data_IF_433695350535
#
_entry.id   IF_433695350535
#
_cell.length_a   1.000
_cell.length_b   1.000
_cell.length_c   1.000
_cell.angle_alpha   90.00
_cell.angle_beta   90.00
_cell.angle_gamma   90.00
#
_symmetry.space_group_name_H-M   'P 1'
#
loop_
_entity.id
_entity.type
_entity.pdbx_description
1 polymer ?
#
# COMPACT_ATOMS: atom_id res chain seq x y z
N UNK A 1 17.25 -7.61 1.62
CA UNK A 1 16.05 -7.45 1.28
C UNK A 1 15.39 -7.53 2.19
N UNK A 2 14.50 -6.52 2.65
CA UNK A 2 13.78 -5.75 3.69
C UNK A 2 12.35 -6.97 3.72
N UNK A 3 11.91 -7.16 4.91
CA UNK A 3 10.85 -8.33 5.37
C UNK A 3 9.18 -7.11 4.78
N UNK A 4 8.56 -7.35 4.46
CA UNK A 4 7.23 -7.25 4.22
C UNK A 4 6.46 -7.92 5.27
N UNK A 5 6.54 -8.23 6.18
CA UNK A 5 4.87 -8.44 7.29
C UNK A 5 3.76 -7.96 6.86
N UNK A 6 2.69 -8.90 6.56
CA UNK A 6 1.26 -8.20 6.38
C UNK A 6 0.57 -8.94 7.07
N UNK A 7 -0.46 -8.54 8.08
CA UNK A 7 -1.08 -8.66 9.09
C UNK A 7 -2.00 -9.94 8.73
N UNK A 8 -2.21 -10.74 9.18
CA UNK A 8 -3.66 -12.03 8.85
C UNK A 8 -2.77 -12.96 7.13
N UNK A 9 -1.76 -12.64 7.11
CA UNK A 9 -1.01 -13.14 5.40
C UNK A 9 0.18 -13.63 5.90
N UNK A 10 1.19 -13.23 6.61
CA UNK A 10 2.14 -13.53 6.03
C UNK A 10 3.58 -12.58 5.96
N UNK A 11 4.82 -13.21 6.29
CA UNK A 11 5.94 -12.42 6.11
C UNK A 11 6.83 -12.87 4.72
N UNK A 12 7.32 -12.02 4.06
CA UNK A 12 7.99 -11.55 2.75
C UNK A 12 9.04 -11.37 2.71
N UNK A 13 9.90 -11.71 2.28
CA UNK A 13 11.37 -11.16 1.10
C UNK A 13 11.12 -10.85 -0.06
N UNK A 14 11.64 -9.35 0.08
CA UNK A 14 11.08 -8.14 -1.00
C UNK A 14 11.96 -7.36 -1.26
N UNK A 15 12.38 -6.91 -2.64
CA UNK A 15 13.57 -6.16 -3.20
C UNK A 15 13.83 -5.13 -2.53
N UNK A 16 14.55 -4.57 -2.28
CA UNK A 16 14.76 -3.10 -1.79
C UNK A 16 14.51 -1.83 -2.74
N UNK A 17 13.61 -0.88 -2.11
CA UNK A 17 12.78 -0.01 -3.00
C UNK A 17 11.81 -0.53 -3.89
N UNK A 18 11.93 -1.49 -4.10
CA UNK A 18 9.85 -2.20 -4.17
C UNK A 18 8.82 -1.25 -3.63
N UNK A 19 7.79 -1.20 -5.22
CA UNK A 19 6.75 -0.04 -4.47
C UNK A 19 5.84 -1.10 -3.48
N UNK A 20 5.59 -0.20 -2.45
CA UNK A 20 4.50 -1.41 -1.37
C UNK A 20 3.31 -2.09 -2.15
N UNK A 21 2.76 -1.17 -2.78
CA UNK A 21 1.70 -2.21 -3.66
C UNK A 21 1.74 -3.28 -4.24
N UNK A 22 2.77 -3.02 -5.19
CA UNK A 22 3.63 -3.85 -6.11
C UNK A 22 3.90 -4.93 -5.11
N UNK A 23 4.70 -4.79 -4.08
CA UNK A 23 5.32 -6.16 -3.24
C UNK A 23 4.31 -6.65 -2.46
N UNK A 24 2.94 -5.91 -2.46
CA UNK A 24 1.92 -6.92 -1.93
C UNK A 24 1.04 -7.55 -2.77
N UNK A 25 0.60 -6.82 -3.90
CA UNK A 25 0.25 -7.57 -5.36
C UNK A 25 0.92 -9.22 -5.61
N UNK A 26 2.53 -8.86 -5.58
CA UNK A 26 3.42 -9.95 -6.21
C UNK A 26 3.48 -10.97 -4.89
N UNK A 27 2.78 -11.10 -3.38
CA UNK A 27 2.90 -11.64 -3.10
C UNK A 27 1.74 -12.11 -2.43
N UNK A 28 0.68 -11.99 -3.31
CA UNK A 28 -0.89 -12.68 -3.14
C UNK A 28 -1.59 -11.71 -2.54
N UNK A 29 -1.66 -10.52 -2.01
CA UNK A 29 -2.32 -9.62 -1.55
C UNK A 29 -2.55 -8.65 -2.37
N UNK A 30 -3.91 -9.06 -2.46
CA UNK A 30 -4.88 -8.43 -3.82
C UNK A 30 -5.31 -6.86 -2.95
N UNK A 31 -4.41 -5.99 -2.71
CA UNK A 31 -4.93 -4.40 -2.33
C UNK A 31 -5.31 -4.02 -3.64
N UNK A 32 -6.42 -3.35 -3.36
CA UNK A 32 -7.26 -2.56 -4.75
C UNK A 32 -6.06 -1.46 -5.17
N UNK A 33 -6.09 -0.90 -6.07
CA UNK A 33 -5.53 0.12 -6.85
C UNK A 33 -6.24 0.81 -7.77
N UNK A 34 -7.09 1.35 -7.83
CA UNK A 34 -8.37 1.54 -8.85
C UNK A 34 -7.92 2.65 -9.43
N UNK A 35 -6.71 3.60 -9.60
CA UNK A 35 -6.33 4.79 -10.63
C UNK A 35 -4.93 4.61 -11.24
N UNK A 36 -4.34 2.95 -10.86
CA UNK A 36 -2.96 2.67 -11.27
C UNK A 36 -1.88 3.35 -10.62
N UNK A 37 -2.44 3.61 -9.25
CA UNK A 37 -1.15 4.03 -8.66
C UNK A 37 -0.87 5.72 -8.74
N UNK A 38 -1.31 6.46 -8.70
CA UNK A 38 -1.46 7.93 -9.62
C UNK A 38 -1.93 8.88 -8.35
N UNK A 39 -2.10 8.13 -7.01
CA UNK A 39 -2.25 9.03 -5.90
C UNK A 39 -3.86 9.65 -6.42
N UNK A 40 -4.51 9.45 -6.66
CA UNK A 40 -5.98 10.01 -7.31
C UNK A 40 -7.33 9.26 -6.35
N UNK A 41 -7.43 7.93 -5.92
CA UNK A 41 -8.39 7.22 -5.74
C UNK A 41 -8.11 6.84 -4.22
N UNK A 42 -7.16 6.60 -3.11
CA UNK A 42 -7.06 5.96 -1.96
C UNK A 42 -7.17 4.56 -1.75
N UNK A 43 -7.54 4.02 -2.80
CA UNK A 43 -8.17 2.40 -2.12
C UNK A 43 -6.87 1.71 -2.00
N UNK A 44 -5.76 1.81 -2.35
CA UNK A 44 -4.49 1.24 -2.05
C UNK A 44 -3.96 1.34 -0.42
N UNK A 45 -4.55 1.89 0.64
CA UNK A 45 -4.63 2.53 1.53
C UNK A 45 -4.14 1.25 2.60
N UNK A 46 -3.58 1.25 3.27
CA UNK A 46 -2.46 0.50 4.49
C UNK A 46 -2.67 1.47 5.42
N UNK A 47 -2.93 0.40 6.81
CA UNK A 47 -2.33 0.96 8.03
C UNK A 47 -0.98 0.22 8.21
N UNK A 48 0.40 1.56 8.86
CA UNK A 48 1.43 0.88 9.22
C UNK A 48 1.60 0.54 10.73
N UNK A 49 2.06 -0.82 10.85
CA UNK A 49 1.38 -1.62 12.35
C UNK A 49 3.08 -1.02 12.98
N UNK A 50 3.77 -1.16 11.96
CA UNK A 50 5.14 -1.31 13.35
C UNK A 50 6.69 -1.07 11.48
N UNK A 51 7.61 -0.74 11.74
CA UNK A 51 8.74 -0.25 10.74
C UNK A 51 8.69 0.96 10.45
N UNK A 52 9.88 1.31 9.37
CA UNK A 52 10.66 2.92 9.36
C UNK A 52 9.74 3.24 7.84
N UNK A 53 8.80 3.89 7.15
CA UNK A 53 8.55 4.35 6.64
C UNK A 53 8.72 5.81 5.99
N UNK A 54 8.99 6.02 4.75
CA UNK A 54 9.36 7.69 3.93
C UNK A 54 8.17 8.40 4.06
N UNK A 55 8.42 9.59 4.29
CA UNK A 55 7.04 10.51 4.78
C UNK A 55 6.04 10.77 3.63
N UNK A 56 4.79 11.32 3.99
CA UNK A 56 3.95 11.03 2.58
C UNK A 56 3.97 12.04 2.02
N UNK A 57 3.92 11.99 0.49
CA UNK A 57 4.22 12.89 -0.67
C UNK A 57 3.07 13.76 -0.33
N UNK A 58 3.24 15.09 -0.94
CA UNK A 58 2.44 16.28 -1.07
C UNK A 58 1.06 15.79 -1.75
N UNK A 59 1.23 14.87 -2.83
CA UNK A 59 0.06 14.00 -4.10
C UNK A 59 -0.85 13.14 -2.73
N UNK A 60 0.41 12.18 -1.90
CA UNK A 60 -0.42 11.53 -1.15
C UNK A 60 -1.30 12.39 -0.36
N UNK A 61 -1.00 13.31 0.37
CA UNK A 61 -1.41 14.15 1.60
C UNK A 61 -2.80 14.89 1.18
N UNK A 62 -2.36 15.09 -0.02
CA UNK A 62 -3.73 15.84 -0.69
C UNK A 62 -4.73 14.52 -1.33
N UNK A 63 -4.72 13.62 -1.54
CA UNK A 63 -5.18 12.70 -1.93
C UNK A 63 -6.30 12.20 -0.55
N UNK A 64 -5.39 11.76 0.74
CA UNK A 64 -6.00 11.71 1.76
C UNK A 64 -6.86 12.49 2.14
N UNK A 65 -6.33 13.86 2.46
CA UNK A 65 -7.42 15.17 2.92
C UNK A 65 -8.53 15.33 1.68
N UNK A 66 -8.75 15.21 0.90
CA UNK A 66 -9.94 15.25 -0.14
C UNK A 66 -11.17 14.69 -0.56
N UNK A 67 -10.17 13.00 -0.14
CA UNK A 67 -11.74 11.77 0.39
C UNK A 67 -11.24 11.71 2.16
N UNK A 68 -11.24 12.60 2.55
CA UNK A 68 -11.09 12.34 4.01
C UNK A 68 -11.26 11.09 4.55
N UNK A 69 -9.99 10.84 4.19
CA UNK A 69 -9.49 9.22 5.15
C UNK A 69 -8.63 9.53 6.18
N UNK A 70 -8.44 8.53 7.07
CA UNK A 70 -7.85 8.82 8.60
C UNK A 70 -6.03 8.86 7.85
N UNK A 71 -5.82 9.86 8.96
CA UNK A 71 -4.44 10.60 8.64
C UNK A 71 -2.84 9.35 9.09
N UNK A 72 -3.71 8.50 9.78
CA UNK A 72 -2.45 7.53 10.12
C UNK A 72 -2.79 5.99 9.39
N UNK A 73 -3.73 6.22 8.04
CA UNK A 73 -3.29 5.71 6.86
C UNK A 73 -2.36 6.07 5.63
N UNK A 74 -1.81 5.35 4.84
CA UNK A 74 -0.82 5.83 4.00
C UNK A 74 -1.56 4.96 2.58
N UNK A 75 -1.11 5.65 1.57
CA UNK A 75 -1.50 5.03 0.38
C UNK A 75 -0.09 4.22 -0.10
N UNK A 76 -0.35 2.57 -0.49
CA UNK A 76 0.94 1.93 -0.19
C UNK A 76 1.36 1.75 -1.96
N UNK A 77 0.47 2.66 -2.77
CA UNK A 77 0.76 3.08 -4.16
C UNK A 77 2.09 4.28 -3.95
N UNK A 78 2.36 5.00 -3.17
CA UNK A 78 2.95 6.04 -2.91
C UNK A 78 4.09 5.70 -1.86
N UNK A 79 4.42 4.32 -1.30
CA UNK A 79 5.25 3.67 -0.47
C UNK A 79 6.74 3.29 -1.38
N UNK A 80 7.69 3.27 -0.74
CA UNK A 80 8.91 2.09 -1.34
C UNK A 80 9.20 1.09 0.01
N UNK A 81 9.44 -0.13 -0.31
CA UNK A 81 10.05 -1.16 0.96
C UNK A 81 11.58 -0.68 0.93
N UNK A 82 12.00 0.07 2.13
CA UNK A 82 13.88 0.18 2.28
C UNK A 82 14.10 -0.48 3.40
N UNK A 83 13.09 -0.88 4.47
CA UNK A 83 13.45 -1.55 5.64
C UNK A 83 12.45 -2.12 5.98
N UNK A 84 12.52 -3.40 6.97
CA UNK A 84 11.56 -4.35 7.37
C UNK A 84 10.23 -3.33 7.82
N UNK A 85 9.17 -3.51 7.39
CA UNK A 85 7.66 -2.92 7.55
C UNK A 85 6.65 -3.76 7.81
N UNK A 86 5.88 -3.74 8.72
CA UNK A 86 4.02 -4.19 8.93
C UNK A 86 3.04 -3.32 8.78
N UNK A 87 2.84 -3.78 8.04
CA UNK A 87 1.23 -3.35 7.06
C UNK A 87 -0.53 -4.32 7.56
N UNK A 88 -1.24 -3.61 7.42
CA UNK A 88 -2.46 -4.02 7.30
C UNK A 88 -3.32 -3.39 6.02
N UNK A 89 -3.17 -3.83 4.73
CA UNK A 89 -4.45 -3.70 3.93
C UNK A 89 -5.96 -3.47 4.57
N UNK A 90 -6.00 -2.18 4.41
CA UNK A 90 -7.74 -2.04 4.67
C UNK A 90 -8.84 -2.47 3.63
N UNK A 91 -8.72 -2.11 2.26
CA UNK A 91 -9.31 -3.14 1.06
C UNK A 91 -8.48 -3.40 0.16
N UNK A 92 -9.08 -5.13 0.05
CA UNK A 92 -8.85 -6.02 -0.75
C UNK A 92 -9.76 -6.00 -1.77
N UNK A 93 -9.49 -7.01 -2.55
CA UNK A 93 -10.38 -7.50 -3.49
C UNK A 93 -11.68 -8.69 -2.98
N UNK A 94 -10.92 -9.15 -2.08
CA UNK A 94 -11.61 -10.28 -1.11
C UNK A 94 -12.56 -9.21 -0.16
N UNK A 95 -12.25 -8.42 0.44
CA UNK A 95 -12.97 -7.82 1.24
C UNK A 95 -14.02 -6.98 0.81
N UNK A 96 -13.78 -6.02 -0.32
CA UNK A 96 -14.64 -5.10 -1.02
C UNK A 96 -15.39 -5.84 -2.32
N UNK A 97 -15.14 -7.13 -3.15
CA UNK A 97 -16.26 -7.72 -3.72
C UNK A 97 -15.65 -6.04 -5.15
N UNK A 98 -14.65 -5.59 -5.30
CA UNK A 98 -14.06 -4.26 -6.64
C UNK A 98 -13.26 -5.35 -7.16
N UNK A 99 -13.28 -5.10 -8.15
CA UNK A 99 -11.89 -5.09 -9.45
C UNK A 99 -10.64 -4.25 -8.55
N UNK A 100 -9.58 -5.12 -8.72
CA UNK A 100 -8.28 -4.06 -8.24
C UNK A 100 -8.18 -3.11 -9.22
N UNK A 101 -8.25 -2.73 -10.29
CA UNK A 101 -7.65 -1.82 -11.25
C UNK A 101 -6.87 -2.30 -11.67
N UNK A 102 -6.06 -1.18 -12.89
CA UNK A 102 -4.64 -1.45 -13.47
C UNK A 102 -3.70 -1.45 -12.67
N UNK A 103 -2.48 -2.51 -13.01
CA UNK A 103 -1.73 -2.57 -12.22
C UNK A 103 -0.59 -1.39 -12.19
N UNK A 104 -0.05 -0.70 -11.02
CA UNK A 104 -0.03 0.86 -10.76
C UNK A 104 1.94 0.30 -11.44
N UNK A 105 2.33 1.37 -12.11
CA UNK A 105 3.82 1.45 -12.50
C UNK A 105 4.73 1.21 -11.37
N UNK A 106 5.92 0.88 -11.54
CA UNK A 106 7.02 0.52 -10.92
C UNK A 106 7.48 2.68 -10.35
#
# INVERSE_FOLDING_TARGET
>A
MPKLTVEGTGTFDVEEGTKLVLALEDNGVHILHRCGGKARCTTCRVEVIAGDFCEATNDEKQAITEKGIEDHLRLSCQMRVHKDITVRPILTVENSGLDAGPRPAE
#
